data_IF_907318292425
#
_entry.id   IF_907318292425
#
_cell.length_a   1.000
_cell.length_b   1.000
_cell.length_c   1.000
_cell.angle_alpha   90.00
_cell.angle_beta   90.00
_cell.angle_gamma   90.00
#
_symmetry.space_group_name_H-M   'P 1'
#
loop_
_entity.id
_entity.type
_entity.pdbx_description
1 polymer ?
#
# COMPACT_ATOMS: atom_id res chain seq x y z
N UNK A 1 12.06 10.31 -3.98
CA UNK A 1 11.37 9.62 -3.98
C UNK A 1 9.78 9.91 -4.52
N UNK A 2 8.73 8.64 -4.64
CA UNK A 2 7.10 9.54 -5.09
C UNK A 2 6.49 10.14 -3.41
N UNK A 3 7.47 8.97 -2.68
CA UNK A 3 5.96 9.05 -1.17
C UNK A 3 6.50 10.41 -0.51
N UNK A 4 7.91 11.12 -0.91
CA UNK A 4 8.35 12.03 -0.47
C UNK A 4 7.51 13.62 -0.80
N UNK A 5 7.23 13.83 -2.16
CA UNK A 5 6.71 14.76 -2.69
C UNK A 5 5.42 14.75 -2.37
N UNK A 6 4.34 13.99 -1.94
CA UNK A 6 3.22 13.55 -1.11
C UNK A 6 3.09 14.95 -0.25
N UNK A 7 1.99 15.59 -0.66
CA UNK A 7 1.30 16.30 0.66
C UNK A 7 1.27 15.79 2.02
N UNK A 8 1.12 16.74 3.19
CA UNK A 8 0.99 16.28 4.30
C UNK A 8 -0.33 15.35 4.13
N UNK A 9 -0.25 14.23 5.02
CA UNK A 9 -1.45 13.68 4.86
C UNK A 9 -2.76 13.78 6.55
N UNK A 10 -2.70 15.01 6.68
CA UNK A 10 -3.56 15.40 7.73
C UNK A 10 -5.23 14.65 7.40
N UNK A 11 -5.60 13.23 8.08
CA UNK A 11 -6.61 12.89 7.43
C UNK A 11 -7.00 12.48 6.43
N UNK A 12 -6.22 11.93 5.98
CA UNK A 12 -5.93 11.00 4.62
C UNK A 12 -5.60 9.63 4.72
N UNK A 13 -6.48 8.80 4.45
CA UNK A 13 -6.31 7.24 4.06
C UNK A 13 -5.41 6.96 2.99
N UNK A 14 -4.88 5.88 3.10
CA UNK A 14 -3.67 5.38 2.29
C UNK A 14 -3.51 3.53 1.84
N UNK A 15 -3.59 3.26 0.93
CA UNK A 15 -3.07 1.91 0.43
C UNK A 15 -2.07 1.82 -0.29
N UNK A 16 -1.14 0.61 0.49
CA UNK A 16 0.36 0.31 -0.26
C UNK A 16 -0.07 -0.98 -1.00
N UNK A 17 -0.06 -1.05 -2.17
CA UNK A 17 0.08 -2.32 -3.25
C UNK A 17 1.26 -2.59 -4.03
N UNK A 18 1.64 -3.71 -3.48
CA UNK A 18 2.74 -3.79 -4.52
C UNK A 18 3.10 -5.01 -5.12
N UNK A 19 3.03 -5.31 -6.51
CA UNK A 19 3.09 -6.26 -7.61
C UNK A 19 4.63 -6.81 -7.58
N UNK A 20 5.47 -6.82 -6.83
CA UNK A 20 6.99 -7.10 -7.12
C UNK A 20 7.07 -7.79 -5.99
N UNK A 21 8.06 -9.10 -6.34
CA UNK A 21 8.43 -9.90 -5.07
C UNK A 21 9.91 -9.33 -3.84
N UNK A 22 9.09 -8.36 -3.02
CA UNK A 22 10.06 -7.96 -2.02
C UNK A 22 10.29 -8.81 -1.29
N UNK A 23 11.34 -8.90 -1.69
CA UNK A 23 12.18 -10.24 -0.56
C UNK A 23 12.44 -10.28 0.75
N UNK A 24 12.29 -8.67 0.69
CA UNK A 24 12.48 -8.04 2.13
C UNK A 24 11.57 -7.24 2.16
N UNK A 25 10.59 -7.37 3.22
CA UNK A 25 9.78 -6.35 3.61
C UNK A 25 10.14 -5.21 3.97
N UNK A 26 11.51 -4.53 3.96
CA UNK A 26 12.02 -3.31 4.51
C UNK A 26 11.38 -2.51 3.25
N UNK A 27 11.05 -2.26 2.06
CA UNK A 27 10.31 -1.29 1.16
C UNK A 27 9.08 -1.05 1.91
N UNK A 28 8.24 -2.11 1.93
CA UNK A 28 7.17 -1.58 2.53
C UNK A 28 7.05 -0.82 3.77
N UNK A 29 8.06 -1.50 4.74
CA UNK A 29 7.99 -0.57 6.20
C UNK A 29 8.72 0.59 5.68
N UNK A 30 9.56 0.70 5.42
CA UNK A 30 10.08 2.32 4.79
C UNK A 30 9.36 3.29 4.36
N UNK A 31 8.36 2.42 3.33
CA UNK A 31 6.98 3.41 2.33
C UNK A 31 5.92 3.87 3.98
N UNK A 32 5.56 2.89 4.39
CA UNK A 32 4.61 2.86 5.72
C UNK A 32 5.32 3.91 6.53
N UNK A 33 6.58 4.02 6.85
CA UNK A 33 7.07 4.95 8.04
C UNK A 33 7.49 6.01 7.55
N UNK A 34 7.36 6.50 6.35
CA UNK A 34 7.58 7.68 5.64
C UNK A 34 6.12 8.52 5.46
N UNK A 35 5.36 7.53 5.15
CA UNK A 35 3.86 7.57 5.10
C UNK A 35 2.44 8.17 6.77
N UNK A 36 3.25 7.51 7.45
CA UNK A 36 3.09 7.91 9.25
C UNK A 36 3.60 8.96 9.70
N UNK A 37 4.81 9.20 9.01
CA UNK A 37 5.67 10.88 9.44
C UNK A 37 4.83 11.75 8.92
N UNK A 38 3.96 11.39 7.73
CA UNK A 38 3.50 12.53 7.05
C UNK A 38 1.55 12.93 7.60
N UNK A 39 1.63 11.92 8.47
CA UNK A 39 0.45 11.41 9.05
C UNK A 39 -0.60 11.06 8.27
N UNK A 40 -0.25 10.42 7.53
CA UNK A 40 -1.44 9.79 6.43
C UNK A 40 -1.59 8.72 7.81
N UNK A 41 -3.25 7.94 7.72
CA UNK A 41 -3.93 7.11 8.32
C UNK A 41 -4.37 5.75 7.45
N UNK A 42 -3.93 4.33 8.55
CA UNK A 42 -4.13 3.08 7.53
C UNK A 42 -3.15 3.08 6.25
N UNK A 43 -2.22 1.94 6.86
CA UNK A 43 -0.95 1.42 6.47
C UNK A 43 -1.52 0.38 5.39
N UNK A 44 -2.57 -0.20 4.84
CA UNK A 44 -2.46 -1.61 3.88
C UNK A 44 -1.26 -1.77 2.99
N UNK A 45 -0.89 -2.44 3.73
CA UNK A 45 0.08 -3.14 2.64
C UNK A 45 -0.39 -4.71 1.98
N UNK A 46 -0.50 -4.84 0.86
CA UNK A 46 -1.46 -5.79 0.46
C UNK A 46 -0.06 -5.74 -0.85
N UNK A 47 -0.34 -7.38 -0.63
CA UNK A 47 1.12 -7.99 -1.90
C UNK A 47 0.88 -9.37 -2.43
N UNK A 48 0.96 -9.47 -4.01
CA UNK A 48 0.52 -10.56 -4.62
C UNK A 48 1.60 -11.04 -5.71
N UNK A 49 1.65 -12.33 -4.97
CA UNK A 49 2.80 -13.33 -5.25
C UNK A 49 2.22 -14.15 -7.05
N UNK A 50 2.63 -13.62 -7.83
CA UNK A 50 2.17 -14.18 -8.79
C UNK A 50 3.66 -13.97 -10.34
N UNK A 51 3.94 -15.10 -11.02
CA UNK A 51 4.87 -14.98 -11.93
C UNK A 51 4.44 -14.23 -13.67
N UNK A 52 3.16 -14.09 -13.32
CA UNK A 52 2.22 -13.36 -14.46
C UNK A 52 0.75 -13.28 -13.75
N UNK A 53 0.90 -11.65 -13.81
CA UNK A 53 -0.29 -11.12 -13.42
C UNK A 53 -1.90 -11.48 -14.18
N UNK A 54 -3.00 -11.70 -13.91
CA UNK A 54 -4.31 -11.52 -14.34
C UNK A 54 -5.31 -10.88 -13.81
N UNK A 55 -6.15 -10.55 -14.12
CA UNK A 55 -6.79 -9.43 -13.41
C UNK A 55 -7.68 -9.97 -12.16
N UNK A 56 -7.79 -11.25 -12.52
CA UNK A 56 -8.10 -12.12 -11.22
C UNK A 56 -7.52 -12.10 -9.85
N UNK A 57 -6.11 -12.03 -9.78
CA UNK A 57 -4.90 -11.90 -8.65
C UNK A 57 -4.68 -10.22 -8.25
N UNK A 58 -5.96 -9.30 -8.94
CA UNK A 58 -6.09 -8.40 -8.02
C UNK A 58 -7.06 -8.13 -7.57
N UNK A 59 -8.28 -8.92 -7.97
CA UNK A 59 -9.78 -8.85 -7.16
C UNK A 59 -10.08 -9.15 -5.06
N UNK A 60 -9.04 -10.14 -5.25
CA UNK A 60 -9.12 -10.09 -3.82
C UNK A 60 -8.22 -9.13 -2.97
N UNK A 61 -7.45 -8.58 -3.18
CA UNK A 61 -6.46 -7.54 -2.91
C UNK A 61 -7.24 -5.99 -2.91
N UNK A 62 -7.88 -5.89 -3.92
CA UNK A 62 -8.69 -4.57 -4.60
C UNK A 62 -9.88 -4.56 -3.44
N UNK A 63 -10.18 -5.83 -3.76
CA UNK A 63 -11.64 -5.93 -2.27
C UNK A 63 -11.15 -6.21 -1.19
N UNK A 64 -10.14 -5.87 -0.11
CA UNK A 64 -9.48 -6.19 0.93
C UNK A 64 -9.35 -4.78 1.59
N UNK A 65 -8.91 -3.70 0.53
CA UNK A 65 -8.70 -2.46 0.62
C UNK A 65 -10.22 -1.42 0.24
N UNK A 66 -10.62 -2.07 -0.52
CA UNK A 66 -11.99 -1.41 -0.53
C UNK A 66 -12.95 -1.42 1.21
N UNK A 67 -12.32 -3.11 1.31
CA UNK A 67 -13.69 -3.20 2.76
C UNK A 67 -12.92 -2.04 3.98
N UNK A 68 -11.90 -1.90 3.81
CA UNK A 68 -10.76 -1.41 4.43
C UNK A 68 -10.70 0.43 4.53
N UNK A 69 -11.43 1.08 3.37
CA UNK A 69 -11.06 2.23 3.41
C UNK A 69 -12.63 2.88 3.15
N UNK A 70 -13.60 1.84 3.79
CA UNK A 70 -14.81 2.77 3.99
C UNK A 70 -15.01 2.58 5.84
N UNK A 71 -14.08 1.55 6.20
CA UNK A 71 -14.04 1.95 7.87
C UNK A 71 -13.61 2.95 8.38
#
# INVERSE_FOLDING_TARGET
AFVEGLPEGSGKRTALFCTHRLWKGSTFKKLEKVLKNKNYKNVLCVSVKEKKFTEEDFKEPAAKIAEKLQE
#
